data_IF_076502441755
#
_entry.id   IF_076502441755
#
_cell.length_a   1.000
_cell.length_b   1.000
_cell.length_c   1.000
_cell.angle_alpha   90.00
_cell.angle_beta   90.00
_cell.angle_gamma   90.00
#
_symmetry.space_group_name_H-M   'P 1'
#
loop_
_entity.id
_entity.type
_entity.pdbx_description
1 polymer ?
#
# COMPACT_ATOMS: atom_id res chain seq x y z
N UNK A 1 11.35 -24.25 -10.02
CA UNK A 1 10.40 -23.47 -10.98
C UNK A 1 11.37 -22.77 -12.02
N UNK A 2 10.89 -23.00 -13.44
CA UNK A 2 11.72 -22.38 -14.51
C UNK A 2 11.84 -20.94 -14.78
N UNK A 3 13.43 -20.88 -15.24
CA UNK A 3 13.72 -19.39 -15.67
C UNK A 3 13.17 -18.84 -16.46
N UNK A 4 12.50 -19.10 -17.01
CA UNK A 4 11.72 -18.83 -18.17
C UNK A 4 10.22 -18.04 -17.43
N UNK A 5 9.99 -18.76 -16.26
CA UNK A 5 8.64 -17.96 -15.72
C UNK A 5 9.19 -16.89 -15.04
N UNK A 6 10.52 -16.56 -14.72
CA UNK A 6 11.02 -15.35 -13.58
C UNK A 6 11.10 -14.76 -14.78
N UNK A 7 12.04 -14.92 -15.55
CA UNK A 7 11.82 -13.54 -17.06
C UNK A 7 11.05 -13.30 -17.25
N UNK A 8 9.75 -13.99 -17.79
CA UNK A 8 8.56 -13.58 -18.00
C UNK A 8 7.62 -12.16 -17.02
N UNK A 9 8.17 -12.80 -15.85
CA UNK A 9 7.69 -11.81 -14.62
C UNK A 9 8.34 -10.54 -14.52
N UNK A 10 9.66 -10.32 -14.74
CA UNK A 10 10.35 -9.23 -14.89
C UNK A 10 10.08 -8.29 -16.06
N UNK A 11 9.73 -9.06 -17.22
CA UNK A 11 9.28 -7.91 -18.43
C UNK A 11 7.76 -7.69 -18.21
N UNK A 12 6.62 -8.29 -18.04
CA UNK A 12 5.57 -8.52 -17.59
C UNK A 12 5.52 -6.78 -16.17
N UNK A 13 6.52 -7.43 -15.19
CA UNK A 13 6.47 -6.17 -14.21
C UNK A 13 7.26 -4.69 -14.88
N UNK A 14 7.68 -5.16 -15.36
CA UNK A 14 8.92 -3.96 -16.20
C UNK A 14 7.48 -2.81 -17.14
N UNK A 15 6.70 -3.30 -17.96
CA UNK A 15 5.23 -3.06 -18.76
C UNK A 15 4.40 -2.48 -17.34
N UNK A 16 4.19 -3.30 -16.54
CA UNK A 16 3.08 -2.15 -15.41
C UNK A 16 4.31 -1.07 -14.68
N UNK A 17 5.24 -1.32 -14.17
CA UNK A 17 6.09 -0.06 -13.64
C UNK A 17 6.49 1.25 -14.81
N UNK A 18 6.47 1.33 -15.97
CA UNK A 18 6.20 2.08 -17.16
C UNK A 18 4.78 2.65 -16.96
N UNK A 19 3.54 2.01 -17.28
CA UNK A 19 2.78 2.12 -17.17
C UNK A 19 2.19 3.28 -16.23
N UNK A 20 2.14 2.57 -15.30
CA UNK A 20 2.26 3.67 -13.67
C UNK A 20 3.19 4.44 -13.52
N UNK A 21 4.18 4.98 -14.64
CA UNK A 21 4.75 6.53 -14.77
C UNK A 21 6.16 5.91 -13.94
N UNK A 22 6.88 5.23 -13.87
CA UNK A 22 8.34 4.33 -13.46
C UNK A 22 9.39 4.37 -14.72
N UNK A 23 9.68 4.83 -14.91
CA UNK A 23 10.40 4.53 -15.88
C UNK A 23 12.01 3.83 -15.74
N UNK A 24 12.25 4.33 -14.37
CA UNK A 24 13.45 3.56 -13.66
C UNK A 24 13.31 2.04 -13.01
N UNK A 25 12.12 2.12 -12.38
CA UNK A 25 11.64 0.44 -11.90
C UNK A 25 11.42 -0.30 -13.06
N UNK A 26 11.05 0.47 -14.09
CA UNK A 26 10.67 -0.50 -15.23
C UNK A 26 12.21 -1.48 -15.87
N UNK A 27 12.85 0.06 -16.24
CA UNK A 27 14.30 -0.45 -16.94
C UNK A 27 15.38 -1.19 -15.86
N UNK A 28 15.29 -1.66 -14.54
CA UNK A 28 15.65 -2.01 -13.66
C UNK A 28 15.25 -3.58 -13.97
N UNK A 29 13.50 -3.73 -13.69
CA UNK A 29 13.10 -5.12 -14.10
C UNK A 29 13.53 -5.60 -15.74
N UNK A 30 13.91 -5.38 -16.63
CA UNK A 30 14.85 -5.26 -18.35
C UNK A 30 15.57 -5.59 -17.46
N UNK A 31 16.29 -5.39 -17.12
CA UNK A 31 18.07 -5.44 -16.37
C UNK A 31 18.05 -7.09 -15.88
N UNK A 32 16.77 -7.11 -14.70
CA UNK A 32 17.06 -8.70 -14.23
C UNK A 32 16.71 -9.24 -14.81
N UNK A 33 15.84 -9.22 -15.82
CA UNK A 33 15.41 -10.38 -16.74
C UNK A 33 16.88 -10.85 -18.12
N UNK A 34 17.00 -10.02 -18.20
CA UNK A 34 18.67 -10.12 -19.38
C UNK A 34 19.70 -10.80 -18.50
N UNK A 35 19.95 -10.59 -16.61
CA UNK A 35 20.83 -10.82 -16.05
C UNK A 35 20.64 -12.16 -15.82
N UNK A 36 19.11 -12.50 -15.33
CA UNK A 36 18.73 -14.46 -15.36
C UNK A 36 19.30 -15.00 -16.58
N UNK A 37 19.16 -14.15 -17.75
CA UNK A 37 19.55 -14.81 -19.14
C UNK A 37 20.39 -15.36 -19.34
N UNK A 38 21.42 -14.56 -18.47
CA UNK A 38 23.03 -14.36 -18.08
C UNK A 38 23.53 -15.05 -17.43
N UNK A 39 22.60 -15.77 -16.29
CA UNK A 39 23.07 -16.73 -15.41
C UNK A 39 23.76 -15.76 -14.55
N UNK A 40 23.57 -14.06 -13.99
CA UNK A 40 24.42 -13.47 -12.95
C UNK A 40 23.34 -13.71 -12.09
N UNK A 41 23.70 -12.44 -10.93
CA UNK A 41 23.18 -12.34 -9.86
C UNK A 41 22.08 -12.75 -8.92
N UNK A 42 21.24 -12.06 -10.48
CA UNK A 42 19.83 -11.93 -10.29
C UNK A 42 19.59 -13.79 -10.51
N UNK A 43 20.13 -14.33 -11.02
CA UNK A 43 19.36 -15.53 -11.22
C UNK A 43 20.08 -16.64 -9.96
N UNK A 44 21.08 -16.25 -9.02
CA UNK A 44 21.16 -17.42 -7.90
C UNK A 44 20.71 -16.48 -6.94
N UNK A 45 20.17 -15.26 -6.53
CA UNK A 45 19.53 -14.77 -5.65
C UNK A 45 17.81 -15.57 -5.73
N UNK A 46 16.95 -15.58 -7.02
CA UNK A 46 16.05 -16.12 -7.25
C UNK A 46 15.58 -17.45 -7.55
N UNK A 47 16.39 -18.53 -8.39
CA UNK A 47 16.66 -19.51 -8.54
C UNK A 47 16.89 -20.49 -7.91
N UNK A 48 16.02 -21.71 -7.32
CA UNK A 48 14.94 -21.51 -7.05
C UNK A 48 14.11 -21.13 -6.42
N UNK A 49 13.20 -20.30 -7.56
CA UNK A 49 11.93 -19.58 -6.92
C UNK A 49 10.89 -20.53 -6.08
N UNK A 50 10.37 -20.50 -4.85
CA UNK A 50 9.96 -21.54 -4.24
C UNK A 50 8.19 -21.39 -4.86
N UNK A 51 7.55 -20.61 -5.05
CA UNK A 51 6.57 -19.96 -5.17
C UNK A 51 6.16 -19.44 -6.78
N UNK A 52 4.87 -18.81 -7.17
CA UNK A 52 4.46 -18.14 -8.53
C UNK A 52 5.59 -16.53 -8.26
N UNK A 53 5.77 -16.31 -8.77
CA UNK A 53 7.08 -14.84 -9.26
C UNK A 53 6.07 -14.05 -9.05
N UNK A 54 4.78 -14.18 -10.13
CA UNK A 54 4.20 -12.80 -10.03
C UNK A 54 2.97 -12.67 -9.29
N UNK A 55 2.88 -13.50 -8.72
CA UNK A 55 1.93 -13.54 -7.26
C UNK A 55 2.90 -12.89 -5.79
N UNK A 56 3.65 -13.63 -6.32
CA UNK A 56 5.06 -12.97 -5.58
C UNK A 56 5.54 -11.17 -5.52
N UNK A 57 5.28 -11.32 -6.43
CA UNK A 57 6.25 -9.60 -6.67
C UNK A 57 7.61 -9.64 -7.13
N UNK A 58 8.16 -10.95 -7.54
CA UNK A 58 9.37 -10.78 -7.08
C UNK A 58 10.47 -10.07 -7.62
N UNK A 59 9.92 -8.72 -8.93
CA UNK A 59 10.52 -7.67 -9.60
C UNK A 59 10.36 -6.75 -8.36
N UNK A 60 9.14 -6.55 -7.74
CA UNK A 60 8.96 -5.28 -6.79
C UNK A 60 10.15 -5.93 -5.59
N UNK A 61 10.31 -6.85 -5.23
CA UNK A 61 11.06 -7.66 -3.81
C UNK A 61 12.55 -6.72 -4.31
N UNK A 62 13.27 -7.16 -5.62
CA UNK A 62 14.17 -6.99 -5.52
C UNK A 62 14.67 -5.12 -5.83
N UNK A 63 13.88 -4.63 -6.65
CA UNK A 63 13.65 -3.01 -6.80
C UNK A 63 13.37 -2.65 -5.50
N UNK A 64 12.99 -2.85 -4.37
CA UNK A 64 12.49 -2.38 -3.22
C UNK A 64 13.71 -3.27 -2.39
N UNK A 65 14.50 -4.37 -2.59
CA UNK A 65 16.07 -4.26 -1.66
C UNK A 65 16.70 -3.42 -2.12
N UNK A 66 17.01 -2.62 -3.54
CA UNK A 66 18.30 -2.16 -3.70
C UNK A 66 18.07 -0.53 -3.61
N UNK A 67 16.51 -0.18 -3.67
CA UNK A 67 15.91 0.76 -2.80
C UNK A 67 16.17 1.08 -1.25
N UNK A 68 16.02 0.07 -0.73
CA UNK A 68 16.56 -0.07 0.60
C UNK A 68 17.94 0.26 0.89
N UNK A 69 18.68 -0.56 0.10
CA UNK A 69 19.84 -0.25 0.00
C UNK A 69 20.72 1.89 0.14
N UNK A 70 19.76 1.66 -0.63
CA UNK A 70 20.08 3.72 -1.08
C UNK A 70 19.56 4.02 0.18
N UNK A 71 18.39 4.17 0.52
CA UNK A 71 17.53 4.32 2.17
C UNK A 71 18.79 4.39 3.09
N UNK A 72 19.39 3.51 3.19
CA UNK A 72 19.80 3.33 4.49
C UNK A 72 21.40 3.42 4.47
N UNK A 73 21.77 3.73 2.91
CA UNK A 73 23.53 4.12 2.92
C UNK A 73 24.10 3.21 2.37
N UNK A 74 23.39 1.93 2.67
CA UNK A 74 23.97 0.40 2.64
C UNK A 74 25.25 0.56 1.23
N UNK A 75 24.99 1.21 0.25
CA UNK A 75 25.97 1.31 -0.69
C UNK A 75 25.90 3.00 -1.78
N UNK A 76 26.86 3.34 -1.03
CA UNK A 76 27.03 5.03 -1.66
C UNK A 76 27.10 5.44 -3.08
N UNK A 77 27.79 4.03 -3.61
CA UNK A 77 27.92 4.35 -5.36
C UNK A 77 26.89 4.25 -6.24
N UNK A 78 25.76 3.06 -5.38
CA UNK A 78 24.60 2.95 -5.50
C UNK A 78 23.21 4.31 -5.40
N UNK A 79 23.62 4.64 -3.76
CA UNK A 79 22.90 5.92 -3.65
C UNK A 79 22.95 7.16 -4.72
N UNK A 80 24.39 7.56 -4.92
CA UNK A 80 24.50 8.49 -6.05
C UNK A 80 24.49 8.56 -6.96
N UNK A 81 24.20 7.39 -7.92
CA UNK A 81 23.55 6.76 -9.38
C UNK A 81 21.65 6.77 -9.05
N UNK A 82 21.48 6.54 -7.92
CA UNK A 82 19.76 6.92 -8.11
C UNK A 82 19.15 7.70 -8.44
N UNK A 83 17.65 8.18 -8.74
CA UNK A 83 16.83 8.97 -8.91
C UNK A 83 16.92 10.33 -8.07
N UNK A 84 16.48 10.12 -7.04
CA UNK A 84 17.02 10.81 -5.81
C UNK A 84 18.16 11.82 -5.42
N UNK A 85 19.36 11.18 -5.92
CA UNK A 85 20.59 11.98 -5.84
C UNK A 85 20.95 12.66 -7.70
N UNK A 86 20.92 11.44 -9.04
CA UNK A 86 21.25 11.87 -9.64
C UNK A 86 19.84 11.81 -10.58
N UNK A 87 19.67 13.14 -11.05
CA UNK A 87 18.49 13.55 -11.74
C UNK A 87 18.17 13.22 -13.13
N UNK A 88 19.16 13.33 -14.07
CA UNK A 88 19.64 12.80 -15.45
C UNK A 88 19.95 11.58 -15.10
N UNK A 89 19.55 10.37 -14.56
CA UNK A 89 19.90 8.97 -14.55
C UNK A 89 19.85 8.20 -15.58
N UNK A 90 20.81 6.89 -16.17
CA UNK A 90 20.84 6.05 -16.93
C UNK A 90 20.51 5.01 -16.71
N UNK A 91 20.23 3.91 -17.04
CA UNK A 91 20.26 2.57 -16.29
C UNK A 91 21.65 1.94 -16.79
N UNK A 92 22.18 2.06 -18.23
CA UNK A 92 23.05 1.63 -18.16
C UNK A 92 24.27 2.18 -17.08
N UNK A 93 24.25 3.41 -16.42
CA UNK A 93 25.42 3.67 -15.16
C UNK A 93 25.02 3.29 -13.96
N UNK A 94 23.28 2.74 -13.90
CA UNK A 94 22.80 2.50 -12.95
C UNK A 94 23.07 1.06 -12.39
N UNK A 95 22.91 0.03 -13.70
CA UNK A 95 22.58 -1.43 -13.60
C UNK A 95 24.47 -2.02 -13.35
N UNK A 96 25.63 -1.61 -13.98
CA UNK A 96 26.96 -1.92 -12.98
C UNK A 96 26.68 -1.90 -11.57
N UNK A 97 26.21 -0.70 -10.98
CA UNK A 97 26.53 -0.45 -9.73
C UNK A 97 25.87 -1.66 -9.10
N UNK A 98 24.53 -1.39 -9.47
CA UNK A 98 23.47 -2.34 -8.77
C UNK A 98 23.87 -4.00 -8.86
N UNK A 99 24.10 -4.37 -10.14
CA UNK A 99 24.69 -5.47 -10.17
C UNK A 99 25.77 -6.39 -9.12
N UNK A 100 26.99 -5.29 -9.23
CA UNK A 100 27.95 -5.42 -8.47
C UNK A 100 27.52 -5.45 -6.85
N UNK A 101 26.77 -5.04 -6.59
CA UNK A 101 26.04 -4.72 -4.92
C UNK A 101 25.27 -5.61 -5.15
N UNK A 102 24.01 -6.37 -5.51
CA UNK A 102 23.09 -7.37 -5.85
C UNK A 102 24.45 -8.92 -5.68
N UNK A 103 25.80 -8.93 -6.56
CA UNK A 103 27.10 -9.76 -6.42
C UNK A 103 27.27 -10.21 -4.67
N UNK A 104 27.84 -8.96 -4.36
CA UNK A 104 28.17 -8.47 -2.77
C UNK A 104 27.41 -8.51 -1.76
N UNK A 105 26.31 -8.68 -1.62
CA UNK A 105 25.35 -8.07 -0.98
C UNK A 105 23.95 -9.42 -0.72
N UNK A 106 24.62 -10.69 -1.31
CA UNK A 106 23.58 -11.83 -1.68
C UNK A 106 23.02 -12.02 -0.44
N UNK A 107 23.26 -12.57 0.95
CA UNK A 107 22.44 -12.93 2.31
C UNK A 107 22.06 -11.60 2.29
N UNK A 108 22.16 -10.41 2.34
CA UNK A 108 21.44 -9.53 2.81
C UNK A 108 20.32 -9.53 1.85
N UNK A 109 20.53 -9.14 0.84
CA UNK A 109 19.49 -9.09 -0.41
C UNK A 109 18.18 -10.68 0.09
N UNK A 110 18.88 -11.64 -0.34
CA UNK A 110 17.92 -12.85 0.14
C UNK A 110 16.90 -12.45 1.61
N UNK A 111 17.82 -12.37 2.25
CA UNK A 111 16.94 -11.78 3.87
C UNK A 111 15.53 -10.77 3.47
N UNK A 112 15.77 -9.89 2.59
CA UNK A 112 14.86 -8.84 2.14
C UNK A 112 13.99 -9.50 1.72
N UNK A 113 14.11 -10.15 0.56
CA UNK A 113 13.37 -10.87 -0.60
C UNK A 113 12.17 -11.69 0.01
N UNK A 114 12.53 -11.57 2.17
CA UNK A 114 11.94 -12.86 2.53
C UNK A 114 10.28 -11.85 2.90
N UNK A 115 9.93 -10.33 2.72
CA UNK A 115 9.11 -10.09 3.06
C UNK A 115 8.19 -9.38 1.83
N UNK A 116 6.79 -9.57 1.58
CA UNK A 116 6.33 -9.29 0.07
C UNK A 116 6.33 -7.21 0.63
N UNK A 117 5.85 -7.11 -0.89
CA UNK A 117 5.33 -5.78 -0.10
C UNK A 117 4.15 -5.44 0.33
N UNK A 118 3.59 -4.61 0.85
CA UNK A 118 2.23 -3.93 1.63
C UNK A 118 1.88 -2.85 0.89
N UNK A 119 0.67 -2.89 0.97
CA UNK A 119 0.31 -1.60 0.02
C UNK A 119 0.09 -0.23 1.03
N UNK A 120 0.98 0.54 1.06
CA UNK A 120 1.25 1.78 1.68
C UNK A 120 0.53 2.99 0.69
N UNK A 121 -0.08 2.87 -0.64
CA UNK A 121 -0.08 3.90 -1.44
C UNK A 121 -1.58 4.63 -0.74
N UNK A 122 -1.33 5.63 0.01
CA UNK A 122 -2.61 6.39 0.74
C UNK A 122 -3.99 7.13 -1.02
N UNK A 123 -3.19 7.42 -2.08
CA UNK A 123 -4.16 7.81 -3.06
C UNK A 123 -4.88 7.23 -3.01
N UNK A 124 -5.19 5.72 -3.41
CA UNK A 124 -6.35 4.95 -2.84
C UNK A 124 -7.70 5.77 -1.98
N UNK A 125 -7.78 6.43 -0.98
CA UNK A 125 -8.63 6.92 -0.19
C UNK A 125 -9.30 7.68 -0.38
N UNK A 126 -9.09 8.34 -1.94
CA UNK A 126 -9.65 9.12 -2.99
C UNK A 126 -10.78 8.38 -3.27
N UNK A 127 -10.73 7.20 -3.92
CA UNK A 127 -11.95 6.31 -4.00
C UNK A 127 -12.93 5.84 -2.73
N UNK A 128 -12.39 6.57 -1.63
CA UNK A 128 -13.17 5.63 -0.48
C UNK A 128 -14.06 7.10 0.14
N UNK A 129 -12.84 8.29 -0.47
CA UNK A 129 -13.63 9.36 0.43
C UNK A 129 -15.22 9.73 -0.20
N UNK A 130 -15.33 9.28 -1.65
CA UNK A 130 -17.04 9.48 -2.20
C UNK A 130 -18.02 9.00 -1.42
N UNK A 131 -17.46 7.17 -1.32
CA UNK A 131 -18.72 6.59 0.10
C UNK A 131 -18.77 7.38 1.37
N UNK A 132 -17.30 7.47 1.81
CA UNK A 132 -17.45 7.92 3.18
C UNK A 132 -18.23 9.35 3.10
N UNK A 133 -18.01 10.07 2.44
CA UNK A 133 -18.95 11.61 2.31
C UNK A 133 -20.20 11.29 1.82
N UNK A 134 -20.66 10.78 0.42
CA UNK A 134 -22.21 10.13 0.85
C UNK A 134 -22.40 9.84 2.07
N UNK A 135 -22.34 8.85 2.63
CA UNK A 135 -22.82 8.10 3.86
C UNK A 135 -22.91 9.41 5.09
N UNK A 136 -22.06 9.97 4.78
CA UNK A 136 -22.74 11.09 5.84
C UNK A 136 -23.49 12.19 5.23
N UNK A 137 -23.93 12.27 4.14
CA UNK A 137 -25.02 13.41 3.92
C UNK A 137 -26.08 12.63 4.62
N UNK A 138 -26.28 11.15 5.00
CA UNK A 138 -27.55 10.28 5.90
C UNK A 138 -27.24 10.64 6.50
N UNK A 139 -26.39 10.65 7.67
CA UNK A 139 -25.57 10.49 8.98
C UNK A 139 -24.39 11.74 9.45
N UNK A 140 -25.45 11.96 10.22
CA UNK A 140 -24.23 13.80 10.53
C UNK A 140 -23.53 13.49 11.92
N UNK A 141 -23.75 12.84 12.63
CA UNK A 141 -23.36 12.34 13.97
C UNK A 141 -21.91 11.69 13.84
N UNK A 142 -21.63 10.82 15.43
CA UNK A 142 -20.36 9.84 15.40
C UNK A 142 -20.34 9.28 14.74
N UNK A 143 -18.84 8.85 13.97
CA UNK A 143 -18.34 8.07 13.11
C UNK A 143 -17.04 7.01 14.12
N UNK A 144 -17.70 5.65 14.06
CA UNK A 144 -16.55 4.72 14.52
C UNK A 144 -16.02 4.25 13.12
N UNK A 145 -14.96 4.01 13.23
CA UNK A 145 -14.32 3.23 11.65
C UNK A 145 -13.29 1.88 11.84
N UNK A 146 -13.99 1.35 10.86
CA UNK A 146 -13.21 -0.12 11.37
C UNK A 146 -12.49 -0.44 9.69
N UNK A 147 -11.24 -0.39 9.79
CA UNK A 147 -10.09 -0.69 8.69
C UNK A 147 -9.71 -2.03 8.47
N UNK A 148 -10.13 -2.91 7.60
CA UNK A 148 -9.34 -4.34 7.66
C UNK A 148 -8.35 -4.34 6.69
N UNK A 149 -6.90 -4.92 7.02
CA UNK A 149 -6.20 -5.12 5.76
C UNK A 149 -5.21 -3.76 6.18
N UNK A 150 -5.08 -3.00 7.34
CA UNK A 150 -5.07 -1.54 7.35
C UNK A 150 -3.21 -1.72 6.66
N UNK A 151 -2.09 -2.58 6.78
CA UNK A 151 -0.89 -2.61 7.19
C UNK A 151 -0.51 -1.62 8.15
N UNK A 152 0.18 -0.46 7.61
CA UNK A 152 0.83 0.29 9.01
C UNK A 152 -0.45 1.25 9.13
N UNK A 153 -1.58 1.22 8.98
CA UNK A 153 -2.60 2.13 9.51
C UNK A 153 -2.68 3.55 8.72
N UNK A 154 -1.59 3.41 7.95
CA UNK A 154 -1.77 5.23 6.80
C UNK A 154 -3.09 5.86 6.93
N UNK A 155 -4.03 5.07 5.91
CA UNK A 155 -5.32 5.30 5.52
C UNK A 155 -6.46 5.40 6.73
N UNK A 156 -6.09 5.08 8.42
CA UNK A 156 -6.62 5.50 9.22
C UNK A 156 -6.95 7.21 9.61
N UNK A 157 -6.41 7.75 8.71
CA UNK A 157 -6.24 9.33 8.57
C UNK A 157 -6.81 9.64 7.70
N UNK A 158 -7.46 9.39 7.13
CA UNK A 158 -8.00 9.79 5.93
C UNK A 158 -8.75 11.04 5.02
N UNK A 159 -9.58 10.91 6.77
CA UNK A 159 -10.24 11.84 6.64
C UNK A 159 -8.94 13.85 7.16
N UNK A 160 -8.45 13.49 7.73
CA UNK A 160 -7.33 14.22 8.00
C UNK A 160 -6.17 14.43 6.80
N UNK A 161 -6.54 13.90 5.62
CA UNK A 161 -5.78 14.16 4.37
C UNK A 161 -6.58 15.65 3.33
N UNK A 162 -5.74 16.39 2.92
CA UNK A 162 -6.37 17.16 1.83
C UNK A 162 -6.66 16.43 0.63
N UNK A 163 -7.53 16.65 0.05
CA UNK A 163 -8.08 16.35 -1.23
C UNK A 163 -8.27 17.37 -1.89
N UNK A 164 -7.54 17.47 -3.63
CA UNK A 164 -7.53 18.07 -4.16
C UNK A 164 -8.01 17.59 -5.87
N UNK A 165 -9.07 17.97 -6.82
CA UNK A 165 -8.71 17.25 -7.88
C UNK A 165 -8.66 19.30 -8.85
N UNK A 166 -9.01 18.85 -10.35
CA UNK A 166 -9.44 20.12 -11.42
C UNK A 166 -10.55 20.35 -10.86
N UNK A 167 -11.61 20.13 -9.91
CA UNK A 167 -12.92 20.94 -9.89
C UNK A 167 -13.39 21.18 -8.55
N UNK A 168 -12.82 20.08 -7.30
CA UNK A 168 -12.91 19.92 -6.09
C UNK A 168 -11.79 19.66 -5.25
N UNK A 169 -12.16 20.24 -3.80
CA UNK A 169 -10.86 19.66 -2.80
C UNK A 169 -11.85 20.13 -1.62
N UNK A 170 -11.23 19.24 -1.00
CA UNK A 170 -12.06 18.66 0.64
C UNK A 170 -10.94 18.55 1.36
N UNK A 171 -10.83 18.78 2.76
CA UNK A 171 -10.08 18.54 4.01
C UNK A 171 -9.42 19.65 4.08
N UNK A 172 -8.26 19.78 5.47
CA UNK A 172 -7.70 20.93 5.92
C UNK A 172 -6.25 20.88 4.64
N UNK A 173 -6.14 22.08 4.26
CA UNK A 173 -5.66 22.50 3.10
C UNK A 173 -3.76 22.84 3.78
N UNK A 174 -3.90 22.81 4.94
CA UNK A 174 -2.55 22.74 5.76
C UNK A 174 -2.20 21.50 6.13
N UNK A 175 -2.47 19.76 5.50
CA UNK A 175 -2.40 18.39 5.67
C UNK A 175 -1.31 18.51 5.16
N UNK A 176 -0.59 17.73 5.41
CA UNK A 176 1.14 17.11 5.04
C UNK A 176 0.70 16.09 3.85
N UNK A 177 -0.60 15.18 3.49
CA UNK A 177 -0.86 14.82 2.54
C UNK A 177 -1.80 15.35 1.60
N UNK A 178 -1.36 15.72 0.73
CA UNK A 178 -1.92 15.98 -0.67
C UNK A 178 -2.19 14.58 -1.58
N UNK A 179 -3.86 14.21 -1.80
CA UNK A 179 -4.53 13.49 -2.17
C UNK A 179 -4.93 13.73 -3.77
N UNK A 180 -3.95 13.80 -5.32
CA UNK A 180 -4.62 14.43 -6.08
C UNK A 180 -5.26 13.49 -6.82
N UNK A 181 -6.31 13.35 -7.37
CA UNK A 181 -6.06 12.68 -9.10
C UNK A 181 -6.61 13.19 -10.27
N UNK A 182 -6.60 12.89 -11.52
CA UNK A 182 -7.55 13.60 -12.48
C UNK A 182 -8.72 12.42 -12.15
N UNK A 183 -9.79 13.36 -11.94
CA UNK A 183 -11.01 13.36 -11.48
C UNK A 183 -11.86 13.54 -12.39
N UNK A 184 -12.57 12.55 -13.33
CA UNK A 184 -13.81 12.87 -14.61
C UNK A 184 -15.40 12.65 -13.93
N UNK A 185 -15.67 12.53 -12.25
CA UNK A 185 -16.71 12.17 -12.09
C UNK A 185 -17.23 13.43 -11.52
N UNK A 186 -18.58 13.30 -11.21
CA UNK A 186 -19.30 14.69 -10.25
C UNK A 186 -18.48 14.61 -9.02
N UNK A 187 -18.55 15.85 -8.54
CA UNK A 187 -17.58 15.97 -6.96
C UNK A 187 -18.38 14.90 -6.37
N UNK A 188 -18.15 14.32 -5.16
CA UNK A 188 -18.81 14.10 -3.88
C UNK A 188 -19.87 14.92 -3.03
N UNK A 189 -20.33 14.82 -2.63
CA UNK A 189 -20.77 15.38 -1.32
C UNK A 189 -20.06 15.90 -0.25
N UNK A 190 -19.24 17.36 -0.64
CA UNK A 190 -17.87 17.81 0.77
C UNK A 190 -18.40 18.25 1.63
N UNK A 191 -19.44 17.59 2.03
CA UNK A 191 -19.66 18.26 3.70
C UNK A 191 -18.30 17.68 4.86
N UNK A 192 -18.49 18.15 5.91
CA UNK A 192 -18.08 17.57 6.80
C UNK A 192 -18.07 16.02 7.68
N UNK A 193 -17.55 15.16 7.88
CA UNK A 193 -17.72 14.21 8.59
C UNK A 193 -16.95 14.01 10.04
N UNK A 194 -18.17 13.56 11.47
CA UNK A 194 -17.67 13.07 12.25
C UNK A 194 -16.69 12.11 12.84
N UNK A 195 -15.62 11.82 12.53
CA UNK A 195 -14.94 10.60 13.13
C UNK A 195 -14.58 10.82 14.64
N UNK A 196 -15.17 9.95 15.02
CA UNK A 196 -15.14 9.61 16.53
C UNK A 196 -14.24 8.61 17.19
N UNK A 197 -13.76 7.20 16.49
CA UNK A 197 -13.08 6.38 16.95
C UNK A 197 -12.59 5.53 15.68
N UNK A 198 -11.41 4.86 15.89
CA UNK A 198 -10.55 4.44 14.56
C UNK A 198 -10.18 3.12 15.34
N UNK A 199 -10.31 1.90 14.54
CA UNK A 199 -10.07 0.49 14.87
C UNK A 199 -9.10 -0.01 13.21
N UNK A 200 -8.28 -0.68 13.19
CA UNK A 200 -7.88 -0.96 12.03
C UNK A 200 -7.23 -2.70 12.75
N UNK A 201 -7.02 -3.96 11.62
CA UNK A 201 -6.48 -4.85 12.09
C UNK A 201 -5.48 -5.23 10.46
N UNK A 202 -4.28 -5.92 10.88
CA UNK A 202 -3.47 -6.63 9.69
C UNK A 202 -3.09 -7.81 10.55
N UNK A 203 -2.93 -8.83 9.62
CA UNK A 203 -2.40 -10.54 10.17
C UNK A 203 -0.82 -10.06 10.71
N UNK A 204 -0.41 -9.04 9.30
CA UNK A 204 1.43 -8.76 10.39
C UNK A 204 1.50 -7.01 9.52
N UNK A 205 0.73 -6.48 10.64
CA UNK A 205 0.93 -4.77 10.99
C UNK A 205 2.77 -4.51 10.87
N UNK A 206 2.73 -3.44 10.36
CA UNK A 206 4.12 -2.85 10.22
C UNK A 206 3.68 -2.05 11.57
N UNK A 207 4.99 -1.59 12.11
CA UNK A 207 5.00 -0.44 13.27
C UNK A 207 6.32 0.57 12.70
N UNK A 208 5.41 1.81 12.72
CA UNK A 208 5.72 2.94 12.21
C UNK A 208 7.01 3.45 13.01
N UNK A 209 6.73 3.09 14.22
CA UNK A 209 8.40 3.49 15.01
C UNK A 209 9.31 2.25 14.66
N UNK A 210 9.04 1.58 14.05
CA UNK A 210 10.48 0.82 13.73
C UNK A 210 10.64 1.10 12.71
N UNK A 211 12.17 1.83 13.10
CA UNK A 211 13.14 2.19 11.27
C UNK A 211 13.37 1.29 10.39
N UNK A 212 13.02 -0.30 10.42
CA UNK A 212 13.11 -1.42 9.27
C UNK A 212 11.78 -0.91 8.95
N UNK A 213 11.29 -1.26 9.72
CA UNK A 213 9.40 -1.33 8.87
C UNK A 213 9.46 -0.04 8.41
N UNK A 214 9.60 1.08 8.97
CA UNK A 214 9.69 2.22 7.93
C UNK A 214 10.49 2.33 6.93
N UNK A 215 11.28 1.76 6.58
CA UNK A 215 12.58 1.44 5.80
C UNK A 215 11.81 0.34 4.56
N UNK A 216 11.07 -0.87 4.98
CA UNK A 216 10.49 -1.29 4.42
C UNK A 216 9.33 -0.97 3.78
N UNK A 217 8.53 -0.23 3.96
CA UNK A 217 7.05 0.67 3.66
C UNK A 217 7.70 1.51 2.46
N UNK A 218 8.75 2.32 2.89
CA UNK A 218 9.66 3.43 2.03
C UNK A 218 9.84 2.55 0.96
N UNK A 219 11.04 1.68 0.82
CA UNK A 219 11.68 1.18 -0.69
C UNK A 219 10.82 0.73 -1.44
N UNK A 220 9.36 0.19 -1.09
CA UNK A 220 8.50 0.10 -1.79
C UNK A 220 8.11 1.07 -2.51
N UNK A 221 8.26 2.44 -2.37
CA UNK A 221 7.88 3.50 -2.97
C UNK A 221 8.85 3.22 -4.50
N UNK A 222 8.26 3.52 -5.43
CA UNK A 222 9.71 3.61 -6.86
C UNK A 222 10.31 5.00 -6.55
N UNK A 223 11.86 5.04 -6.47
CA UNK A 223 12.76 5.97 -6.55
C UNK A 223 12.88 7.34 -7.66
N UNK A 224 11.80 7.22 -8.36
CA UNK A 224 11.17 8.22 -9.44
C UNK A 224 10.25 9.22 -9.29
N UNK A 225 9.53 8.58 -8.51
CA UNK A 225 8.30 9.31 -8.03
C UNK A 225 8.32 9.87 -6.71
N UNK A 226 8.83 10.99 -7.06
CA UNK A 226 9.16 11.86 -6.04
C UNK A 226 8.10 12.10 -4.47
N UNK A 227 7.03 12.65 -5.81
CA UNK A 227 5.73 13.02 -5.07
C UNK A 227 4.85 11.59 -3.93
N UNK A 228 5.10 10.58 -4.59
CA UNK A 228 4.71 9.18 -3.54
C UNK A 228 5.54 9.16 -2.83
N UNK A 229 6.75 9.76 -2.42
CA UNK A 229 7.74 9.51 -1.45
C UNK A 229 7.34 10.76 -0.57
N UNK A 230 7.36 12.18 -1.09
CA UNK A 230 6.96 13.06 -0.41
C UNK A 230 5.11 13.15 0.77
N UNK A 231 4.30 12.39 -0.11
CA UNK A 231 2.72 12.05 0.05
C UNK A 231 3.13 10.81 1.17
N UNK A 232 4.02 9.60 1.29
CA UNK A 232 3.60 8.75 2.44
C UNK A 232 4.60 9.03 3.33
N UNK A 233 5.33 10.20 3.36
CA UNK A 233 6.63 10.86 4.45
C UNK A 233 5.37 11.91 5.30
N UNK A 234 4.55 12.22 4.36
CA UNK A 234 3.32 13.27 5.02
C UNK A 234 2.35 11.90 5.96
N UNK A 235 2.03 11.00 5.57
CA UNK A 235 1.40 10.07 5.68
C UNK A 235 1.87 9.47 7.00
N UNK A 236 3.30 9.19 6.93
CA UNK A 236 3.77 8.23 8.00
C UNK A 236 3.40 9.18 9.53
N UNK A 237 4.01 10.81 9.12
CA UNK A 237 4.32 11.93 10.00
C UNK A 237 2.71 11.88 11.11
N UNK A 238 1.24 11.96 10.14
CA UNK A 238 0.60 11.96 10.40
C UNK A 238 -0.21 11.50 11.15
N UNK A 239 -0.12 10.21 11.15
CA UNK A 239 0.05 8.26 11.87
C UNK A 239 0.54 8.57 12.65
N UNK A 240 1.61 9.02 12.77
CA UNK A 240 2.66 8.53 14.22
C UNK A 240 1.80 9.75 15.60
N UNK A 241 1.74 10.85 14.74
CA UNK A 241 0.93 12.34 15.42
C UNK A 241 -0.43 11.84 16.38
N UNK A 242 -1.12 10.95 15.44
CA UNK A 242 -2.44 10.25 15.56
C UNK A 242 -2.16 9.24 16.75
N UNK A 243 -1.28 8.77 16.72
CA UNK A 243 -1.09 6.91 17.11
C UNK A 243 -1.45 6.33 16.55
N UNK A 244 -1.80 6.06 15.69
CA UNK A 244 -3.02 5.45 14.72
C UNK A 244 -2.16 3.80 14.82
N UNK A 245 -3.18 2.92 16.03
CA UNK A 245 -2.94 1.64 15.83
C UNK A 245 -3.15 -0.07 14.89
N UNK A 246 -2.89 -0.49 14.73
CA UNK A 246 -3.25 -1.46 14.22
C UNK A 246 -3.20 -3.01 14.98
N UNK A 247 -4.65 -3.71 14.84
CA UNK A 247 -4.35 -4.59 16.03
C UNK A 247 -3.75 -5.80 14.71
N UNK A 248 -3.05 -6.94 15.45
CA UNK A 248 -2.31 -7.57 14.69
C UNK A 248 -3.53 -9.02 15.00
N UNK A 249 -4.22 -9.24 13.65
CA UNK A 249 -5.52 -10.15 13.49
C UNK A 249 -6.06 -10.51 12.24
N UNK A 250 -6.71 -11.92 12.12
CA UNK A 250 -7.88 -12.49 11.08
C UNK A 250 -8.29 -11.15 11.09
N UNK A 251 -8.53 -11.25 9.70
CA UNK A 251 -9.52 -9.98 9.53
C UNK A 251 -11.29 -10.20 9.81
N UNK A 252 -11.22 -11.72 9.75
CA UNK A 252 -12.45 -12.34 9.71
C UNK A 252 -13.22 -12.34 11.18
N UNK A 253 -12.15 -12.51 11.87
CA UNK A 253 -12.32 -12.86 13.70
C UNK A 253 -12.37 -11.79 14.14
N UNK A 254 -11.63 -10.78 13.79
CA UNK A 254 -11.55 -8.85 14.23
C UNK A 254 -12.77 -8.50 14.45
N UNK A 255 -13.07 -8.43 12.83
CA UNK A 255 -14.66 -7.82 12.50
C UNK A 255 -15.30 -8.23 13.17
N UNK A 256 -16.14 -9.93 13.22
CA UNK A 256 -16.97 -10.44 14.28
C UNK A 256 -17.02 -9.58 15.48
N UNK A 257 -15.44 -9.93 16.31
CA UNK A 257 -15.78 -9.37 17.64
C UNK A 257 -16.15 -7.88 17.77
N UNK A 258 -15.20 -7.26 16.74
CA UNK A 258 -15.68 -5.59 16.93
C UNK A 258 -17.03 -4.97 16.61
N UNK A 259 -17.86 -5.95 15.55
CA UNK A 259 -18.99 -5.79 15.19
C UNK A 259 -20.21 -6.05 16.06
N UNK A 260 -20.13 -6.81 16.95
CA UNK A 260 -20.66 -7.39 18.27
C UNK A 260 -20.40 -6.61 19.24
N UNK A 261 -19.71 -5.80 19.54
CA UNK A 261 -19.06 -4.61 20.67
C UNK A 261 -19.72 -3.48 19.82
N UNK A 262 -19.74 -3.07 18.90
CA UNK A 262 -20.54 -1.87 18.48
C UNK A 262 -21.38 -1.46 19.29
N UNK A 263 -21.56 0.18 19.74
CA UNK A 263 -21.91 1.72 20.24
C UNK A 263 -23.95 1.25 19.35
N UNK A 264 -24.45 1.31 20.01
CA UNK A 264 -26.09 1.70 19.49
C UNK A 264 -26.88 2.75 19.17
N UNK A 265 -25.62 4.00 19.43
CA UNK A 265 -26.00 5.52 19.34
C UNK A 265 -24.79 6.22 18.33
N UNK A 266 -24.19 5.55 18.10
CA UNK A 266 -23.35 5.99 16.83
C UNK A 266 -22.96 5.07 15.42
N UNK A 267 -22.69 6.08 14.27
CA UNK A 267 -22.55 5.07 13.19
C UNK A 267 -21.39 3.81 13.50
N UNK A 268 -21.02 2.89 12.87
CA UNK A 268 -20.56 2.28 12.12
C UNK A 268 -19.50 1.97 11.09
N UNK A 269 -18.51 2.27 10.22
CA UNK A 269 -18.39 2.29 9.06
C UNK A 269 -17.02 1.66 9.01
N UNK A 270 -16.93 -0.15 8.07
CA UNK A 270 -16.86 -1.09 7.88
C UNK A 270 -16.05 -0.40 6.50
N UNK A 271 -14.69 -0.39 6.57
CA UNK A 271 -13.88 0.05 4.77
C UNK A 271 -12.46 -1.55 4.79
N UNK A 272 -12.20 -1.33 3.27
CA UNK A 272 -11.10 -1.99 3.24
C UNK A 272 -10.89 -1.37 1.58
N UNK A 273 -9.39 -1.50 1.29
CA UNK A 273 -8.85 -1.09 0.02
C UNK A 273 -8.19 -2.29 -0.69
N UNK A 274 -8.34 -2.73 -1.80
CA UNK A 274 -6.63 -3.76 -2.12
C UNK A 274 -7.18 -4.95 -1.17
N UNK A 275 -8.00 -5.42 -0.39
CA UNK A 275 -7.71 -6.38 0.65
C UNK A 275 -8.09 -7.87 0.37
N UNK A 276 -9.31 -7.92 -0.35
CA UNK A 276 -9.71 -9.27 -0.93
C UNK A 276 -9.27 -9.65 -1.63
N UNK A 277 -8.49 -10.07 -2.16
CA UNK A 277 -7.41 -10.90 -2.78
C UNK A 277 -6.40 -12.00 -2.42
N UNK A 278 -6.34 -11.10 -1.36
CA UNK A 278 -5.00 -11.70 -0.34
C UNK A 278 -5.68 -12.80 0.97
N UNK A 279 -6.89 -12.79 1.69
CA UNK A 279 -7.26 -13.62 2.54
C UNK A 279 -7.87 -14.77 1.76
N UNK A 280 -7.28 -15.94 2.33
CA UNK A 280 -8.44 -17.19 2.46
C UNK A 280 -9.87 -16.80 1.58
N UNK A 281 -10.32 -17.77 1.06
CA UNK A 281 -12.19 -17.57 0.95
C UNK A 281 -12.67 -17.76 2.19
N UNK A 282 -12.37 -18.57 2.71
CA UNK A 282 -13.03 -19.09 4.32
C UNK A 282 -13.01 -17.59 5.10
N UNK A 283 -11.82 -16.52 5.24
CA UNK A 283 -11.90 -15.47 5.77
C UNK A 283 -12.79 -14.40 4.93
N UNK A 284 -12.61 -14.58 3.81
CA UNK A 284 -13.86 -13.35 3.22
C UNK A 284 -14.78 -14.02 3.31
N UNK A 285 -15.44 -14.98 3.91
CA UNK A 285 -17.10 -15.33 3.89
C UNK A 285 -17.52 -14.80 5.52
N UNK A 286 -16.34 -15.08 5.90
CA UNK A 286 -16.37 -14.71 7.62
C UNK A 286 -16.60 -13.03 7.87
N UNK A 287 -15.98 -12.44 6.62
CA UNK A 287 -16.07 -11.02 6.52
C UNK A 287 -17.26 -10.35 6.38
N UNK A 288 -18.11 -11.07 5.60
CA UNK A 288 -19.07 -10.79 4.22
C UNK A 288 -19.95 -11.33 5.46
N UNK A 289 -20.53 -12.37 5.89
CA UNK A 289 -21.27 -13.26 7.08
C UNK A 289 -21.03 -11.67 8.25
N UNK A 290 -20.23 -11.38 8.97
CA UNK A 290 -20.27 -10.33 9.53
C UNK A 290 -20.70 -9.20 9.31
N UNK A 291 -20.71 -8.54 8.65
CA UNK A 291 -20.96 -7.20 8.05
C UNK A 291 -22.71 -7.54 7.81
N UNK A 292 -23.01 -8.71 7.10
CA UNK A 292 -24.48 -8.78 6.56
C UNK A 292 -25.27 -9.36 8.37
N UNK A 293 -24.58 -9.81 9.19
CA UNK A 293 -25.02 -10.11 10.29
C UNK A 293 -25.48 -8.26 11.11
N UNK A 294 -24.18 -8.00 11.57
CA UNK A 294 -24.76 -7.03 11.95
C UNK A 294 -25.46 -5.57 11.28
N UNK A 295 -25.65 -5.38 10.33
CA UNK A 295 -26.57 -5.11 9.60
C UNK A 295 -27.49 -5.01 9.53
N UNK A 296 -28.10 -6.62 9.69
CA UNK A 296 -29.78 -7.18 9.87
C UNK A 296 -29.94 -6.69 11.28
N UNK A 297 -29.08 -5.76 12.33
CA UNK A 297 -28.94 -5.81 13.44
C UNK A 297 -29.34 -4.10 13.62
N UNK A 298 -28.78 -3.25 12.73
CA UNK A 298 -28.61 -1.91 12.44
C UNK A 298 -30.06 -1.21 12.80
N UNK A 299 -29.58 -0.07 13.15
CA UNK A 299 -30.90 1.38 13.60
C UNK A 299 -30.58 2.24 12.87
N UNK A 300 -31.98 3.20 12.74
CA UNK A 300 -31.40 4.74 12.39
C UNK A 300 -30.63 5.26 13.09
N UNK A 301 -30.56 4.71 14.65
CA UNK A 301 -29.78 5.81 15.56
C UNK A 301 -27.58 4.70 16.19
N UNK A 302 -27.90 3.75 14.72
CA UNK A 302 -26.65 2.85 14.84
C UNK A 302 -26.77 2.37 13.60
N UNK A 303 -26.30 3.20 12.72
CA UNK A 303 -26.45 2.38 11.34
C UNK A 303 -25.25 1.65 11.23
N UNK A 304 -25.24 1.11 10.10
CA UNK A 304 -23.82 0.53 9.59
C UNK A 304 -23.58 1.16 7.98
N UNK A 305 -22.04 1.32 7.32
CA UNK A 305 -21.82 0.97 6.26
C UNK A 305 -20.90 0.47 6.03
N UNK A 306 -20.82 0.01 4.86
CA UNK A 306 -19.49 -0.99 4.16
C UNK A 306 -19.00 -0.61 2.41
N UNK A 307 -18.10 -0.10 2.98
CA UNK A 307 -17.49 1.02 1.49
C UNK A 307 -15.69 -0.01 1.45
N UNK A 308 -15.67 -0.32 0.05
CA UNK A 308 -14.59 -1.03 -0.76
C UNK A 308 -14.53 -0.75 -1.57
N UNK A 309 -13.19 -0.28 -2.32
CA UNK A 309 -11.85 -0.62 -3.13
C UNK A 309 -11.36 -2.06 -3.77
N UNK A 310 -11.99 -3.13 -4.38
CA UNK A 310 -11.53 -3.85 -4.67
C UNK A 310 -11.42 -4.10 -5.91
N UNK A 311 -10.44 -5.15 -6.21
CA UNK A 311 -10.44 -5.58 -7.79
C UNK A 311 -11.58 -6.15 -8.71
N UNK A 312 -11.87 -5.89 -9.50
CA UNK A 312 -13.06 -6.45 -10.33
C UNK A 312 -13.20 -8.30 -10.10
N UNK A 313 -12.08 -8.89 -9.83
CA UNK A 313 -12.17 -10.09 -10.06
C UNK A 313 -12.38 -10.74 -8.68
N UNK A 314 -12.74 -10.48 -7.38
CA UNK A 314 -12.87 -10.16 -6.39
C UNK A 314 -14.18 -9.49 -5.80
N UNK A 315 -14.88 -8.79 -6.25
CA UNK A 315 -16.43 -8.49 -5.76
C UNK A 315 -17.30 -8.92 -6.30
#
# INVERSE_FOLDING_TARGET
MSAERLIAHFREQAGYCAAFGSPFTAALNVRFAEDVEAGGPVAALTSPWPSNPSADVVGLRLAGALHAAVLSGRDEALAAAYPGRAAQWRVEEVWPIARAFLEREREWVRSFLRYAPQTNETRRSIALLGAFLAFAETWRGPIDLLEIGASAGLNLNWDRFRYQTSTWAWGDPASPVLIDTDWQAPAPPLGPINVRHRAACDINPLDLHRGEDLLRLKSYIWPDQPDRLARFEGAVALARQCDARVDRADAGAWLEQKLAERAQDTATLVYHSVFLQYPPRETRQTIIAAIQAAGSRASASAPLAWARLEPEAVT
#
